data_IF_596257778461
#
_entry.id   IF_596257778461
#
_cell.length_a   1.000
_cell.length_b   1.000
_cell.length_c   1.000
_cell.angle_alpha   90.00
_cell.angle_beta   90.00
_cell.angle_gamma   90.00
#
_symmetry.space_group_name_H-M   'P 1'
#
loop_
_entity.id
_entity.type
_entity.pdbx_description
1 polymer ?
#
# COMPACT_ATOMS: atom_id res chain seq x y z
N UNK A 1 -3.16 -6.45 -28.56
CA UNK A 1 -3.03 -5.23 -27.64
C UNK A 1 -4.39 -6.04 -26.62
N UNK A 2 -4.29 -6.22 -25.24
CA UNK A 2 -5.71 -6.68 -24.26
C UNK A 2 -6.31 -5.32 -24.47
N UNK A 3 -7.79 -5.51 -23.95
CA UNK A 3 -8.99 -4.85 -23.58
C UNK A 3 -8.87 -4.65 -22.32
N UNK A 4 -9.11 -5.45 -21.37
CA UNK A 4 -8.83 -5.57 -20.21
C UNK A 4 -7.97 -4.75 -19.70
N UNK A 5 -7.94 -4.28 -18.35
CA UNK A 5 -7.20 -3.43 -17.78
C UNK A 5 -6.95 -3.73 -16.51
N UNK A 6 -6.25 -4.37 -15.71
CA UNK A 6 -5.56 -4.26 -14.35
C UNK A 6 -4.70 -3.65 -13.43
N UNK A 7 -5.44 -3.61 -12.03
CA UNK A 7 -4.15 -3.23 -11.29
C UNK A 7 -3.07 -3.68 -11.42
N UNK A 8 -1.97 -2.75 -10.32
CA UNK A 8 -0.41 -3.75 -10.44
C UNK A 8 -0.57 -4.70 -9.18
N UNK A 9 -1.94 -4.38 -8.33
CA UNK A 9 -2.28 -5.92 -6.96
C UNK A 9 -2.81 -6.70 -7.41
N UNK A 10 -3.65 -6.84 -8.63
CA UNK A 10 -4.44 -7.55 -9.46
C UNK A 10 -3.32 -8.59 -10.06
N UNK A 11 -1.99 -8.18 -10.16
CA UNK A 11 -0.82 -8.99 -11.04
C UNK A 11 0.09 -9.28 -9.80
N UNK A 12 0.39 -8.34 -9.02
CA UNK A 12 1.27 -9.13 -8.17
C UNK A 12 1.09 -9.82 -6.80
N UNK A 13 -0.04 -10.06 -6.79
CA UNK A 13 -1.20 -10.59 -6.03
C UNK A 13 -1.53 -12.20 -6.04
N UNK A 14 0.16 -13.11 -5.85
CA UNK A 14 0.11 -14.35 -6.59
C UNK A 14 -0.57 -15.18 -5.20
N UNK A 15 -1.52 -15.01 -4.20
CA UNK A 15 -2.20 -15.72 -3.51
C UNK A 15 -2.69 -17.00 -4.28
N UNK A 16 -3.49 -16.93 -5.33
CA UNK A 16 -4.18 -17.71 -5.99
C UNK A 16 -3.38 -18.60 -7.24
N UNK A 17 -2.82 -19.64 -7.06
CA UNK A 17 -1.53 -19.85 -8.13
C UNK A 17 -2.39 -20.21 -9.63
N UNK A 18 -3.48 -20.51 -9.09
CA UNK A 18 -4.53 -20.84 -10.41
C UNK A 18 -4.66 -19.54 -11.01
N UNK A 19 -5.05 -18.16 -10.62
CA UNK A 19 -5.18 -16.89 -10.44
C UNK A 19 -7.18 -17.17 -10.83
N UNK A 20 -7.93 -17.81 -10.16
CA UNK A 20 -9.60 -18.13 -10.13
C UNK A 20 -10.18 -17.13 -9.39
N UNK A 21 -9.18 -16.40 -8.38
CA UNK A 21 -9.90 -15.08 -7.46
C UNK A 21 -9.98 -13.88 -8.25
N UNK A 22 -9.10 -14.02 -9.63
CA UNK A 22 -8.93 -12.92 -10.14
C UNK A 22 -10.36 -12.82 -11.67
N UNK A 23 -10.47 -14.58 -11.75
CA UNK A 23 -11.48 -14.59 -13.08
C UNK A 23 -12.97 -14.72 -12.24
N UNK A 24 -13.04 -14.71 -10.89
CA UNK A 24 -14.32 -14.92 -10.08
C UNK A 24 -14.72 -13.42 -9.84
N UNK A 25 -13.63 -12.50 -9.66
CA UNK A 25 -13.97 -10.86 -9.29
C UNK A 25 -14.18 -10.36 -10.87
N UNK A 26 -13.22 -10.79 -11.85
CA UNK A 26 -13.64 -10.03 -12.97
C UNK A 26 -14.59 -10.74 -14.01
N UNK A 27 -14.77 -12.06 -14.27
CA UNK A 27 -15.66 -12.04 -15.16
C UNK A 27 -16.94 -12.65 -13.99
N UNK A 28 -16.79 -13.51 -13.23
CA UNK A 28 -17.99 -14.07 -12.69
C UNK A 28 -18.39 -13.03 -12.12
N UNK A 29 -18.07 -11.87 -11.64
CA UNK A 29 -18.81 -10.55 -10.95
C UNK A 29 -19.48 -11.21 -9.83
N UNK A 30 -18.38 -12.00 -8.76
CA UNK A 30 -18.27 -12.46 -7.39
C UNK A 30 -18.59 -11.16 -6.86
N UNK A 31 -18.93 -10.88 -6.04
CA UNK A 31 -18.67 -9.96 -4.86
C UNK A 31 -17.69 -10.72 -4.00
N UNK A 32 -16.67 -10.18 -3.94
CA UNK A 32 -15.81 -10.65 -3.00
C UNK A 32 -16.19 -10.06 -1.04
N UNK A 33 -15.77 -11.00 -0.28
CA UNK A 33 -16.26 -10.39 1.57
C UNK A 33 -15.03 -10.09 1.64
N UNK A 34 -14.64 -8.85 2.11
CA UNK A 34 -13.59 -8.12 3.07
C UNK A 34 -13.38 -9.55 4.38
N UNK A 35 -12.19 -9.77 3.99
CA UNK A 35 -11.70 -10.10 6.05
C UNK A 35 -11.38 -9.28 6.82
N UNK A 36 -11.24 -10.01 8.00
CA UNK A 36 -10.54 -8.79 9.00
C UNK A 36 -9.21 -8.64 8.72
N UNK A 37 -8.63 -8.85 7.79
CA UNK A 37 -7.33 -9.11 7.50
C UNK A 37 -6.95 -7.85 6.58
N UNK A 38 -8.13 -8.16 5.17
CA UNK A 38 -8.03 -7.19 4.87
C UNK A 38 -8.59 -5.77 5.08
N UNK A 39 -9.64 -5.62 5.59
CA UNK A 39 -9.88 -4.47 6.48
C UNK A 39 -9.00 -3.73 7.76
N UNK A 40 -8.18 -4.73 8.38
CA UNK A 40 -7.29 -4.14 9.06
C UNK A 40 -6.43 -3.58 7.71
N UNK A 41 -5.68 -3.76 6.74
CA UNK A 41 -4.55 -3.53 5.93
C UNK A 41 -5.45 -2.32 5.80
N UNK A 42 -6.51 -2.50 5.38
CA UNK A 42 -7.04 -0.79 4.48
C UNK A 42 -7.13 0.38 5.50
N UNK A 43 -7.30 -0.21 7.04
CA UNK A 43 -7.23 1.20 7.61
C UNK A 43 -5.80 1.53 8.05
N UNK A 44 -4.67 0.81 8.24
CA UNK A 44 -3.64 0.52 8.63
C UNK A 44 -2.58 1.49 7.44
N UNK A 45 -3.36 1.04 6.34
CA UNK A 45 -2.35 2.14 5.06
C UNK A 45 -2.84 3.33 4.96
N UNK A 46 -4.51 3.35 5.69
CA UNK A 46 -5.23 4.81 5.56
C UNK A 46 -4.44 5.84 6.51
N UNK A 47 -4.26 5.34 7.58
CA UNK A 47 -3.47 5.86 9.20
C UNK A 47 -2.23 6.90 8.67
N UNK A 48 -1.35 5.41 7.95
CA UNK A 48 0.31 5.69 7.72
C UNK A 48 -0.29 7.03 6.57
N UNK A 49 -0.93 7.12 5.40
CA UNK A 49 -1.17 7.96 4.75
C UNK A 49 -1.49 9.46 5.21
N UNK A 50 -2.68 9.06 5.82
CA UNK A 50 -2.79 10.28 6.84
C UNK A 50 -2.12 11.00 7.74
N UNK A 51 -1.26 10.36 8.16
CA UNK A 51 0.04 11.01 9.35
C UNK A 51 0.93 12.29 8.54
N UNK A 52 1.21 11.37 7.15
CA UNK A 52 2.31 12.28 6.30
C UNK A 52 1.67 12.96 5.45
N UNK A 53 0.37 12.91 5.20
CA UNK A 53 -0.01 14.17 4.55
C UNK A 53 -0.74 15.27 5.91
N UNK A 54 -0.88 15.03 6.58
CA UNK A 54 -1.12 16.09 7.96
C UNK A 54 0.02 16.63 8.22
N UNK A 55 1.19 15.92 8.26
CA UNK A 55 2.55 16.16 8.74
C UNK A 55 3.00 17.33 8.23
N UNK A 56 2.98 16.72 6.69
CA UNK A 56 3.44 18.06 5.40
C UNK A 56 2.61 19.05 5.44
N UNK A 57 1.72 19.24 5.83
CA UNK A 57 0.65 20.47 5.51
C UNK A 57 0.77 20.99 6.65
N UNK A 58 1.28 20.85 8.21
CA UNK A 58 1.88 21.28 8.89
C UNK A 58 2.92 21.89 9.41
N UNK A 59 4.05 21.23 8.74
CA UNK A 59 5.70 21.46 8.52
C UNK A 59 5.30 23.18 7.11
N UNK A 60 4.69 22.57 6.41
CA UNK A 60 4.77 23.85 5.49
C UNK A 60 4.13 24.84 5.62
N UNK A 61 3.33 25.00 6.21
CA UNK A 61 2.24 25.73 7.09
C UNK A 61 3.04 26.59 8.28
N UNK A 62 4.24 26.32 8.41
CA UNK A 62 4.66 26.33 9.58
C UNK A 62 6.47 26.21 9.43
N UNK A 63 7.06 27.16 8.41
CA UNK A 63 9.00 26.90 8.37
C UNK A 63 9.42 26.82 8.94
N UNK A 64 9.34 27.38 10.76
CA UNK A 64 10.35 27.37 11.41
C UNK A 64 9.85 26.34 12.61
N UNK A 65 8.90 25.57 12.56
CA UNK A 65 8.55 24.48 13.52
C UNK A 65 9.41 23.95 14.14
N UNK A 66 9.14 23.49 15.08
CA UNK A 66 10.02 22.60 16.35
C UNK A 66 9.21 21.53 16.64
N UNK A 67 10.00 20.08 17.10
CA UNK A 67 9.58 19.09 17.46
C UNK A 67 8.18 19.35 18.07
N UNK A 68 8.77 20.02 19.02
CA UNK A 68 7.18 20.80 20.21
C UNK A 68 6.14 20.92 19.76
N UNK A 69 6.24 22.18 18.69
CA UNK A 69 5.08 22.25 17.98
C UNK A 69 4.70 21.74 17.47
N UNK A 70 5.39 20.96 16.20
CA UNK A 70 4.68 19.53 15.50
C UNK A 70 4.08 18.84 16.25
N UNK A 71 4.65 18.53 17.41
CA UNK A 71 3.75 17.27 18.25
C UNK A 71 2.22 17.90 19.23
N UNK A 72 2.65 19.14 19.47
CA UNK A 72 1.36 20.13 19.87
C UNK A 72 0.16 20.10 18.84
N UNK A 73 0.17 20.12 17.60
CA UNK A 73 -0.18 20.86 16.56
C UNK A 73 -0.92 19.38 15.36
N UNK A 74 0.46 18.30 15.57
CA UNK A 74 -0.29 16.72 14.43
C UNK A 74 -1.21 15.99 15.57
N UNK A 75 -1.09 16.54 17.20
CA UNK A 75 -2.30 16.16 18.20
C UNK A 75 -2.12 14.24 18.15
N UNK A 76 -3.23 13.99 18.99
CA UNK A 76 -3.41 12.65 18.95
C UNK A 76 -4.42 12.28 17.75
N UNK A 77 -4.75 11.51 17.72
CA UNK A 77 -5.49 10.70 16.42
C UNK A 77 -7.02 10.14 17.31
N UNK A 78 -8.50 10.59 16.72
CA UNK A 78 -9.27 9.60 17.26
C UNK A 78 -9.88 8.88 16.25
N UNK A 79 -9.27 7.84 16.35
CA UNK A 79 -9.53 6.76 15.12
C UNK A 79 -10.88 6.24 15.05
N UNK A 80 -11.72 6.55 16.14
CA UNK A 80 -13.35 5.88 15.84
C UNK A 80 -14.03 6.73 15.22
N UNK A 81 -13.65 7.90 15.42
CA UNK A 81 -14.46 9.39 14.46
C UNK A 81 -14.02 9.13 13.08
N UNK A 82 -11.95 9.03 13.01
CA UNK A 82 -11.81 8.92 11.48
C UNK A 82 -11.89 8.18 10.66
N UNK A 83 -12.17 6.91 11.18
CA UNK A 83 -12.74 5.90 10.74
C UNK A 83 -14.00 5.59 9.84
N UNK A 84 -15.03 6.36 10.99
CA UNK A 84 -16.35 7.08 10.47
C UNK A 84 -16.16 7.18 9.05
N UNK A 85 -15.60 8.84 8.95
CA UNK A 85 -15.04 9.65 8.13
C UNK A 85 -14.55 9.13 7.04
N UNK A 86 -14.15 8.29 6.65
CA UNK A 86 -13.14 7.03 5.92
C UNK A 86 -14.54 6.23 5.58
N UNK A 87 -15.01 6.31 5.85
CA UNK A 87 -16.60 5.19 5.17
C UNK A 87 -16.26 3.76 5.79
N UNK A 88 -15.35 3.51 7.13
CA UNK A 88 -15.32 2.21 7.80
C UNK A 88 -16.64 1.77 8.62
N UNK A 89 -16.94 0.48 8.58
CA UNK A 89 -18.05 0.17 9.24
C UNK A 89 -17.42 -0.19 10.99
N UNK A 90 -18.04 0.02 11.76
CA UNK A 90 -17.96 0.36 13.28
C UNK A 90 -18.90 -0.97 13.96
N UNK A 91 -20.00 -0.35 13.01
CA UNK A 91 -21.06 -1.28 13.80
C UNK A 91 -21.58 -2.95 13.23
N UNK A 92 -20.91 -3.39 11.78
CA UNK A 92 -21.14 -4.66 11.05
C UNK A 92 -22.05 -4.29 10.60
N UNK A 93 -22.72 -3.04 10.58
CA UNK A 93 -23.99 -2.82 9.37
C UNK A 93 -23.95 -2.66 7.73
N UNK A 94 -22.91 -3.06 7.17
CA UNK A 94 -22.32 -3.19 5.82
C UNK A 94 -22.59 -4.60 5.61
N UNK A 95 -23.00 -5.38 5.25
CA UNK A 95 -22.92 -6.47 4.48
C UNK A 95 -21.89 -6.91 3.89
N UNK A 96 -20.90 -8.04 4.01
CA UNK A 96 -20.27 -8.53 3.94
C UNK A 96 -18.88 -7.71 3.81
N UNK A 97 -18.35 -6.90 4.94
CA UNK A 97 -17.54 -6.10 5.44
C UNK A 97 -17.23 -5.98 6.68
N UNK A 98 -16.20 -6.92 7.11
CA UNK A 98 -16.29 -6.76 9.13
C UNK A 98 -16.07 -5.63 9.63
N UNK A 99 -16.54 -5.28 11.25
CA UNK A 99 -16.57 -4.14 11.59
C UNK A 99 -14.96 -4.02 11.89
N UNK A 100 -14.90 -2.70 12.41
CA UNK A 100 -13.40 -2.82 12.75
C UNK A 100 -13.45 -3.24 14.13
N UNK A 101 -12.51 -3.74 14.48
CA UNK A 101 -12.18 -4.58 16.31
C UNK A 101 -12.04 -3.55 16.41
N UNK A 102 -11.98 -3.33 18.03
CA UNK A 102 -10.68 -2.27 18.97
C UNK A 102 -9.03 -2.62 18.79
N UNK A 103 -8.95 -4.04 18.73
CA UNK A 103 -7.64 -4.19 18.11
C UNK A 103 -7.10 -3.32 17.18
N UNK A 104 -7.54 -3.75 16.17
CA UNK A 104 -7.68 -2.50 14.45
C UNK A 104 -7.02 -1.43 14.87
N UNK A 105 -8.13 -0.73 15.62
CA UNK A 105 -8.20 0.74 16.32
C UNK A 105 -6.98 0.75 17.14
N UNK A 106 -6.70 -0.07 17.67
CA UNK A 106 -5.21 0.09 18.69
C UNK A 106 -3.84 -0.09 18.00
N UNK A 107 -4.07 -0.61 16.93
CA UNK A 107 -2.59 -0.76 15.91
C UNK A 107 -2.90 0.43 14.93
N UNK A 108 -3.69 1.14 14.20
CA UNK A 108 -3.79 2.37 14.07
C UNK A 108 -3.18 3.32 14.96
N UNK A 109 -3.54 3.52 15.97
CA UNK A 109 -3.33 4.52 17.08
C UNK A 109 -1.54 4.02 17.66
N UNK A 110 -0.87 3.09 17.44
CA UNK A 110 0.47 2.78 17.64
C UNK A 110 1.31 3.40 16.43
N UNK A 111 0.45 2.72 15.20
CA UNK A 111 1.46 3.57 14.13
C UNK A 111 1.45 5.20 14.16
N UNK A 112 0.02 5.94 14.33
CA UNK A 112 0.42 7.29 14.65
C UNK A 112 1.00 7.83 15.38
N UNK A 113 1.14 7.66 16.67
CA UNK A 113 2.27 7.58 17.84
C UNK A 113 3.75 7.40 17.42
N UNK A 114 3.96 5.74 16.82
CA UNK A 114 4.91 5.96 16.04
C UNK A 114 5.82 6.65 15.33
N UNK A 115 4.89 6.83 13.86
CA UNK A 115 4.96 7.85 12.85
C UNK A 115 5.37 9.18 13.37
N UNK A 116 4.20 9.91 14.56
CA UNK A 116 4.38 11.00 14.51
C UNK A 116 5.63 11.54 15.78
N UNK A 117 6.19 10.54 16.48
CA UNK A 117 7.61 10.45 16.92
C UNK A 117 8.71 10.40 16.45
N UNK A 118 8.36 9.63 15.24
CA UNK A 118 9.97 9.81 14.20
C UNK A 118 10.01 10.90 13.52
N UNK A 119 9.03 11.71 13.19
CA UNK A 119 8.77 12.78 12.60
C UNK A 119 9.43 14.22 13.27
N UNK A 120 8.86 13.93 14.58
CA UNK A 120 9.01 15.10 15.50
C UNK A 120 10.42 15.07 15.27
N UNK A 121 11.26 14.04 15.46
CA UNK A 121 12.33 13.86 16.08
C UNK A 121 13.59 14.49 14.41
N UNK A 122 13.15 13.88 13.48
CA UNK A 122 13.29 14.04 11.99
C UNK A 122 13.18 15.87 12.20
N UNK A 123 12.67 16.33 12.53
CA UNK A 123 12.38 17.94 12.70
C UNK A 123 13.64 18.64 13.48
N UNK A 124 14.24 17.79 14.64
CA UNK A 124 14.99 18.34 15.07
C UNK A 124 16.51 18.21 14.64
N UNK A 125 16.58 17.17 14.04
CA UNK A 125 17.69 16.18 13.64
C UNK A 125 17.83 17.49 12.53
N UNK A 126 17.18 17.87 11.29
CA UNK A 126 17.06 18.70 9.83
C UNK A 126 17.17 19.82 10.60
N UNK A 127 16.31 20.30 11.67
CA UNK A 127 16.83 21.49 12.14
C UNK A 127 18.53 21.65 12.45
N UNK A 128 18.67 20.95 13.18
CA UNK A 128 20.48 21.08 13.96
C UNK A 128 21.47 20.92 12.79
N UNK A 129 20.98 20.17 12.15
CA UNK A 129 22.05 19.98 10.62
C UNK A 129 22.19 20.93 9.79
N UNK A 130 20.84 21.87 9.33
CA UNK A 130 20.41 22.36 8.41
C UNK A 130 19.94 23.59 8.88
N UNK A 131 20.77 24.73 9.56
CA UNK A 131 19.58 25.99 10.51
C UNK A 131 19.08 26.88 9.48
N UNK A 132 19.35 27.00 8.33
CA UNK A 132 19.17 28.07 6.94
C UNK A 132 18.12 27.24 6.60
N UNK A 133 17.92 26.35 6.73
CA UNK A 133 16.97 25.33 5.24
C UNK A 133 15.49 25.75 5.62
N UNK A 134 14.21 25.87 4.86
CA UNK A 134 13.20 26.54 5.45
C UNK A 134 12.24 25.74 4.11
N UNK A 135 11.20 25.78 4.33
CA UNK A 135 10.06 25.99 3.36
C UNK A 135 10.05 24.47 2.13
N UNK A 136 10.65 24.37 1.00
CA UNK A 136 10.27 22.97 0.73
C UNK A 136 11.19 22.23 0.69
N UNK A 137 12.84 22.79 0.71
CA UNK A 137 13.68 21.56 0.96
C UNK A 137 13.53 21.46 1.96
N UNK A 138 12.95 22.27 3.55
CA UNK A 138 13.05 21.10 4.68
C UNK A 138 12.04 20.34 4.49
N UNK A 139 10.90 20.46 4.15
CA UNK A 139 9.70 19.29 4.00
C UNK A 139 10.48 17.75 3.62
N UNK A 140 10.71 18.24 2.40
CA UNK A 140 11.62 17.01 1.61
C UNK A 140 12.75 16.61 2.27
N UNK A 141 13.43 17.32 3.52
CA UNK A 141 14.76 16.52 3.91
C UNK A 141 14.07 16.32 5.06
N UNK A 142 13.06 16.50 5.89
CA UNK A 142 12.21 15.86 7.03
C UNK A 142 11.39 14.70 6.65
N UNK A 143 10.32 14.74 5.27
CA UNK A 143 9.57 13.28 4.80
C UNK A 143 9.50 13.58 3.61
N UNK A 144 11.09 12.90 2.92
CA UNK A 144 11.43 12.37 1.85
C UNK A 144 10.24 11.46 0.70
N UNK A 145 9.44 11.43 1.16
CA UNK A 145 8.32 10.24 0.55
C UNK A 145 7.41 11.20 0.25
N UNK A 146 6.55 10.85 -1.05
CA UNK A 146 5.40 10.84 -1.95
C UNK A 146 4.89 9.67 -1.33
N UNK A 147 3.55 10.27 -0.99
CA UNK A 147 2.06 9.17 -0.34
C UNK A 147 1.00 9.18 -1.41
N UNK A 148 0.73 7.78 -1.42
CA UNK A 148 -0.48 8.04 -2.57
C UNK A 148 -0.33 8.52 -3.84
N UNK A 149 1.07 8.66 -4.23
CA UNK A 149 1.24 9.07 -6.04
C UNK A 149 0.31 8.22 -7.18
N UNK A 150 -0.95 9.22 -7.56
CA UNK A 150 -1.86 8.71 -8.33
C UNK A 150 -1.29 8.66 -10.10
N UNK A 151 -1.04 7.48 -10.40
CA UNK A 151 -0.18 6.87 -11.91
C UNK A 151 -1.32 6.77 -12.78
N UNK A 152 -1.05 6.52 -14.18
CA UNK A 152 -2.06 6.40 -15.05
C UNK A 152 -1.00 5.18 -15.97
N UNK A 153 -1.31 4.13 -16.21
CA UNK A 153 -0.79 2.78 -16.58
C UNK A 153 -1.15 2.26 -17.37
N UNK A 154 -1.81 3.01 -18.40
CA UNK A 154 -2.78 2.42 -19.40
C UNK A 154 -1.58 2.32 -20.45
N UNK A 155 -0.47 3.04 -20.29
CA UNK A 155 0.34 2.61 -21.92
C UNK A 155 0.82 1.54 -21.83
N UNK A 156 1.29 0.58 -20.03
CA UNK A 156 1.63 -0.77 -20.13
C UNK A 156 0.69 -1.48 -19.82
N UNK A 157 -0.70 -1.42 -20.13
CA UNK A 157 -2.00 -2.21 -19.95
C UNK A 157 -2.40 -2.34 -19.10
N UNK A 158 -2.38 -1.41 -18.05
CA UNK A 158 -2.58 -1.48 -16.50
C UNK A 158 -3.59 -0.40 -16.25
N UNK A 159 -4.18 0.09 -15.45
CA UNK A 159 -5.33 0.19 -14.76
C UNK A 159 -5.02 2.00 -14.87
N UNK A 160 -5.88 3.08 -15.23
CA UNK A 160 -5.43 4.23 -15.44
C UNK A 160 -5.38 5.07 -14.02
N UNK A 161 -6.34 4.43 -12.90
CA UNK A 161 -6.29 4.51 -11.51
C UNK A 161 -5.43 3.70 -10.44
N UNK A 162 -4.09 3.98 -10.42
CA UNK A 162 -3.17 3.25 -9.68
C UNK A 162 -2.69 3.87 -8.78
N UNK A 163 -2.43 3.84 -7.40
CA UNK A 163 -1.76 4.54 -6.26
C UNK A 163 -0.52 3.68 -5.81
N UNK A 164 0.59 4.27 -6.05
CA UNK A 164 1.84 3.61 -4.84
C UNK A 164 1.63 4.00 -3.64
N UNK A 165 1.80 3.51 -3.08
CA UNK A 165 2.35 3.61 -1.54
C UNK A 165 3.16 4.51 -1.19
N UNK A 166 4.27 4.69 -1.31
CA UNK A 166 5.16 5.29 -1.13
C UNK A 166 6.07 5.58 -2.41
N UNK A 167 6.83 6.92 -3.16
CA UNK A 167 8.14 7.08 -3.57
C UNK A 167 8.95 7.89 -3.15
N UNK A 168 10.55 7.43 -2.98
CA UNK A 168 11.32 8.23 -2.46
C UNK A 168 12.04 8.90 -3.34
N UNK A 169 11.22 10.16 -3.96
CA UNK A 169 12.06 10.77 -5.23
C UNK A 169 13.72 10.95 -4.69
N UNK A 170 14.06 11.19 -4.00
CA UNK A 170 16.00 11.83 -3.60
C UNK A 170 16.72 10.32 -4.17
N UNK A 171 16.11 8.89 -4.18
CA UNK A 171 16.69 7.15 -3.87
C UNK A 171 16.04 6.99 -5.26
N UNK A 172 14.93 7.30 -6.05
CA UNK A 172 14.33 7.17 -7.17
C UNK A 172 13.96 5.62 -6.72
N UNK A 173 13.55 5.61 -5.20
CA UNK A 173 12.73 4.30 -4.54
C UNK A 173 11.32 4.14 -4.62
N UNK A 174 10.49 3.38 -5.06
CA UNK A 174 9.33 2.98 -5.07
C UNK A 174 9.30 1.67 -3.46
N UNK A 175 8.61 2.20 -2.52
CA UNK A 175 7.99 1.92 -1.27
C UNK A 175 6.35 1.29 -1.56
N UNK A 176 6.28 -0.16 -0.74
CA UNK A 176 5.48 -0.70 -0.62
C UNK A 176 5.18 -1.17 0.53
N UNK A 177 3.88 -0.76 1.65
CA UNK A 177 3.68 -1.41 2.96
C UNK A 177 2.87 -2.78 2.78
N UNK A 178 3.56 -3.73 4.24
CA UNK A 178 2.67 -4.84 3.61
C UNK A 178 2.52 -5.10 5.74
N UNK A 179 1.11 -5.12 5.94
CA UNK A 179 0.72 -5.98 6.93
C UNK A 179 0.68 -7.30 7.64
N UNK A 180 1.29 -8.09 6.33
CA UNK A 180 1.48 -9.54 6.04
C UNK A 180 2.36 -10.19 7.14
N UNK A 181 2.20 -11.14 8.52
CA UNK A 181 3.08 -11.66 8.98
C UNK A 181 4.04 -12.20 8.21
N UNK A 182 4.31 -12.44 7.20
CA UNK A 182 4.83 -13.29 5.82
C UNK A 182 5.55 -12.36 5.24
N UNK A 183 7.00 -12.67 4.91
CA UNK A 183 7.50 -12.20 3.84
C UNK A 183 7.69 -13.11 2.87
N UNK A 184 6.96 -12.43 1.33
CA UNK A 184 7.01 -13.46 0.25
C UNK A 184 7.26 -12.93 -0.95
N UNK A 185 8.25 -13.82 -1.47
CA UNK A 185 9.23 -12.88 -2.93
C UNK A 185 8.15 -12.30 -3.93
N UNK A 186 6.95 -12.80 -3.96
CA UNK A 186 6.26 -12.05 -4.99
C UNK A 186 6.06 -11.04 -4.38
N UNK A 187 5.65 -10.09 -3.41
CA UNK A 187 5.17 -8.67 -2.79
C UNK A 187 6.55 -7.82 -3.88
N UNK A 188 7.62 -8.20 -4.10
CA UNK A 188 8.24 -7.38 -5.32
C UNK A 188 7.84 -7.05 -6.49
N UNK A 189 7.08 -8.15 -7.18
CA UNK A 189 5.97 -8.11 -8.02
C UNK A 189 4.92 -6.08 -7.90
N UNK A 190 5.18 -5.73 -6.58
CA UNK A 190 4.10 -4.68 -6.40
C UNK A 190 5.21 -3.24 -6.85
N UNK A 191 6.08 -3.26 -6.30
CA UNK A 191 7.16 -2.47 -6.58
C UNK A 191 8.04 -2.68 -7.54
N UNK A 192 7.63 -3.05 -8.65
CA UNK A 192 8.52 -3.63 -9.75
C UNK A 192 7.15 -3.19 -11.00
N UNK A 193 5.70 -3.62 -10.68
CA UNK A 193 5.24 -2.75 -11.62
C UNK A 193 4.60 -1.64 -11.56
N UNK A 194 5.02 -0.92 -10.28
CA UNK A 194 4.72 0.49 -9.87
C UNK A 194 5.83 1.37 -10.47
N UNK A 195 7.35 0.28 -10.78
CA UNK A 195 8.37 1.35 -10.86
C UNK A 195 8.48 1.45 -12.53
N UNK A 196 8.10 0.36 -13.30
CA UNK A 196 7.82 0.02 -14.63
C UNK A 196 6.73 1.17 -15.24
N UNK A 197 5.69 1.11 -14.27
CA UNK A 197 4.51 2.41 -14.54
C UNK A 197 5.26 3.95 -14.67
N UNK A 198 6.23 4.26 -13.35
CA UNK A 198 6.84 5.29 -13.23
C UNK A 198 8.00 5.62 -14.51
N UNK A 199 8.56 4.84 -14.67
CA UNK A 199 9.47 4.79 -16.18
C UNK A 199 8.93 5.24 -17.35
N UNK A 200 7.53 4.72 -17.50
CA UNK A 200 6.76 4.65 -18.88
C UNK A 200 6.04 6.37 -18.59
N UNK A 201 6.15 6.78 -17.35
CA UNK A 201 5.29 7.68 -17.62
C UNK A 201 6.69 9.28 -17.14
N UNK A 202 7.48 8.97 -16.99
CA UNK A 202 8.80 10.46 -16.42
C UNK A 202 9.89 9.86 -17.44
N UNK A 203 9.93 8.66 -18.27
CA UNK A 203 11.11 8.21 -18.59
C UNK A 203 12.37 8.46 -18.05
N UNK A 204 12.55 8.05 -16.54
CA UNK A 204 13.86 7.99 -15.57
C UNK A 204 13.61 6.39 -15.28
N UNK A 205 15.20 5.99 -15.25
CA UNK A 205 14.79 4.67 -14.29
C UNK A 205 14.49 4.65 -13.16
N UNK A 206 13.89 3.61 -12.62
CA UNK A 206 13.29 3.71 -11.28
C UNK A 206 13.90 1.93 -10.69
N UNK A 207 14.96 1.88 -10.36
CA UNK A 207 15.74 0.72 -10.55
C UNK A 207 15.33 0.25 -8.55
N UNK A 208 15.01 0.76 -7.20
CA UNK A 208 14.80 0.71 -6.44
C UNK A 208 13.54 0.07 -5.84
N UNK A 209 13.48 -1.06 -5.21
CA UNK A 209 12.07 -0.96 -4.06
C UNK A 209 12.05 -1.42 -2.70
N UNK A 210 11.24 -1.26 -1.90
CA UNK A 210 11.27 -1.54 -0.79
C UNK A 210 10.09 -1.94 0.18
N UNK A 211 10.08 -3.26 0.05
CA UNK A 211 8.67 -3.86 0.97
C UNK A 211 9.07 -3.18 2.33
N UNK A 212 7.84 -2.65 2.94
CA UNK A 212 8.49 -2.40 4.24
C UNK A 212 7.08 -3.55 5.02
N UNK A 213 7.51 -4.23 5.63
CA UNK A 213 6.49 -4.85 6.85
C UNK A 213 6.43 -4.35 7.99
N UNK A 214 4.89 -4.00 8.41
CA UNK A 214 4.84 -3.87 9.50
C UNK A 214 4.32 -4.47 10.78
N UNK A 215 4.90 -5.29 11.47
CA UNK A 215 4.54 -6.30 12.53
C UNK A 215 4.28 -5.40 13.63
N UNK A 216 3.08 -5.83 14.31
CA UNK A 216 2.76 -5.75 16.15
C UNK A 216 3.42 -6.69 16.83
N UNK A 217 4.24 -6.19 18.03
CA UNK A 217 4.91 -7.72 18.74
C UNK A 217 4.87 -7.30 20.10
N UNK A 218 3.98 -7.79 21.54
CA UNK A 218 4.31 -7.22 22.57
C UNK A 218 3.54 -5.67 22.37
N UNK A 219 2.39 -5.16 21.61
CA UNK A 219 2.08 -3.71 21.92
C UNK A 219 3.24 -2.59 21.27
N UNK A 220 4.29 -2.76 20.49
CA UNK A 220 5.15 -2.59 19.76
C UNK A 220 5.23 -2.79 18.04
N UNK A 221 5.60 -2.02 17.26
CA UNK A 221 5.89 -2.22 15.84
C UNK A 221 7.03 -2.19 15.69
N UNK A 222 7.45 -3.49 14.44
CA UNK A 222 8.51 -3.76 14.10
C UNK A 222 8.55 -3.69 12.60
N UNK A 223 9.61 -2.96 12.31
CA UNK A 223 9.73 -2.77 10.81
C UNK A 223 10.73 -3.78 9.93
N UNK A 224 10.29 -4.31 9.03
CA UNK A 224 11.12 -5.02 8.49
C UNK A 224 11.25 -4.64 6.61
N UNK A 225 12.47 -4.05 6.75
CA UNK A 225 12.38 -3.63 5.05
C UNK A 225 13.19 -4.38 4.40
N UNK A 226 12.60 -4.83 3.22
CA UNK A 226 13.49 -5.30 2.06
C UNK A 226 13.69 -4.74 1.02
N UNK A 227 15.55 -4.27 0.74
CA UNK A 227 15.68 -3.31 -0.25
C UNK A 227 15.82 -4.31 -1.22
N UNK A 228 15.42 -3.98 -2.50
CA UNK A 228 15.93 -4.75 -3.74
C UNK A 228 16.15 -4.26 -4.99
N UNK A 229 17.06 -4.62 -5.48
CA UNK A 229 16.84 -3.77 -6.62
C UNK A 229 16.17 -4.47 -7.94
N UNK A 230 15.22 -3.48 -8.63
CA UNK A 230 13.97 -4.33 -9.65
C UNK A 230 14.89 -4.60 -11.02
N UNK A 231 14.96 -5.91 -10.85
CA UNK A 231 16.16 -6.10 -12.00
C UNK A 231 15.54 -6.64 -13.35
N UNK A 232 16.21 -7.00 -13.95
CA UNK A 232 15.20 -7.53 -15.30
C UNK A 232 14.58 -8.74 -15.63
N UNK A 233 15.04 -9.64 -14.07
CA UNK A 233 14.14 -10.52 -13.94
C UNK A 233 13.19 -10.18 -13.51
N UNK A 234 13.20 -9.50 -12.42
CA UNK A 234 11.40 -9.20 -11.63
C UNK A 234 10.88 -8.15 -12.71
N UNK A 235 11.24 -7.33 -14.15
CA UNK A 235 10.87 -6.86 -14.85
C UNK A 235 9.74 -8.02 -15.48
N UNK A 236 10.92 -8.64 -15.91
CA UNK A 236 10.02 -9.88 -16.92
C UNK A 236 8.92 -10.71 -16.14
N UNK A 237 9.15 -11.47 -14.85
CA UNK A 237 8.30 -12.07 -14.21
C UNK A 237 7.02 -11.24 -14.03
N UNK A 238 7.03 -9.96 -13.89
CA UNK A 238 6.03 -8.72 -14.09
C UNK A 238 4.81 -8.80 -15.22
N UNK A 239 5.53 -8.60 -16.32
CA UNK A 239 4.89 -8.97 -17.66
C UNK A 239 4.80 -9.96 -17.65
N UNK A 240 5.10 -11.17 -17.79
CA UNK A 240 4.78 -12.68 -17.94
C UNK A 240 3.43 -12.88 -17.18
N UNK A 241 3.22 -12.34 -15.70
CA UNK A 241 2.20 -12.72 -14.59
C UNK A 241 1.01 -11.53 -15.45
N UNK A 242 1.31 -10.68 -16.04
CA UNK A 242 0.43 -9.38 -16.41
C UNK A 242 -0.37 -10.04 -17.52
N UNK A 243 0.73 -10.46 -18.37
CA UNK A 243 0.30 -11.52 -19.68
C UNK A 243 -0.59 -12.46 -19.55
N UNK A 244 -0.21 -13.48 -18.69
CA UNK A 244 -1.01 -14.15 -18.13
C UNK A 244 -2.47 -14.07 -17.61
N UNK A 245 -2.65 -13.31 -16.54
CA UNK A 245 -3.70 -12.92 -16.54
C UNK A 245 -4.53 -11.73 -17.11
N UNK A 246 -3.97 -11.55 -18.35
CA UNK A 246 -4.88 -10.87 -19.10
C UNK A 246 -5.67 -11.56 -20.11
N UNK A 247 -4.58 -12.74 -20.30
CA UNK A 247 -5.30 -13.39 -21.58
C UNK A 247 -6.25 -14.32 -20.43
N UNK A 248 -6.36 -14.61 -18.98
CA UNK A 248 -7.22 -15.53 -18.50
C UNK A 248 -8.76 -14.20 -18.61
N UNK A 249 -8.63 -13.26 -18.34
CA UNK A 249 -10.02 -12.38 -18.42
C UNK A 249 -10.11 -12.12 -19.56
N UNK A 250 -9.61 -12.56 -20.49
CA UNK A 250 -9.86 -12.02 -22.19
C UNK A 250 -10.69 -13.42 -22.89
N UNK A 251 -10.20 -14.58 -22.57
CA UNK A 251 -10.39 -15.42 -22.39
C UNK A 251 -11.39 -15.97 -22.23
N UNK A 252 -11.87 -15.32 -20.76
CA UNK A 252 -12.95 -15.68 -20.35
C UNK A 252 -13.05 -17.13 -19.63
N UNK A 253 -11.81 -18.45 -19.67
CA UNK A 253 -11.63 -19.82 -19.37
C UNK A 253 -11.92 -19.17 -17.60
N UNK A 254 -12.28 -20.35 -16.76
CA UNK A 254 -12.00 -20.62 -15.53
C UNK A 254 -10.98 -21.30 -14.99
N UNK A 255 -9.80 -21.18 -14.51
CA UNK A 255 -8.02 -21.92 -14.74
C UNK A 255 -8.38 -22.97 -13.62
N UNK A 256 -10.18 -22.98 -13.24
CA UNK A 256 -10.77 -24.17 -12.03
C UNK A 256 -9.58 -23.78 -10.73
N UNK A 257 -10.10 -24.60 -9.76
CA UNK A 257 -9.91 -24.33 -8.62
C UNK A 257 -8.31 -24.91 -8.22
N UNK A 258 -7.06 -24.01 -7.16
CA UNK A 258 -5.81 -24.03 -6.75
C UNK A 258 -5.45 -25.32 -6.22
N UNK A 259 -4.60 -26.53 -6.09
CA UNK A 259 -4.54 -27.25 -5.30
C UNK A 259 -4.05 -27.18 -3.96
N UNK A 260 -3.41 -26.00 -3.60
CA UNK A 260 -3.00 -24.77 -2.64
C UNK A 260 -3.82 -23.61 -2.61
N UNK A 261 -4.90 -23.70 -1.20
CA UNK A 261 -5.78 -22.22 -1.24
C UNK A 261 -5.23 -21.64 -0.07
N UNK A 262 -4.83 -20.31 -0.11
CA UNK A 262 -5.27 -19.99 1.52
C UNK A 262 -6.09 -19.95 2.29
N UNK A 263 -5.94 -20.20 3.51
CA UNK A 263 -7.48 -20.32 4.67
C UNK A 263 -8.22 -19.18 4.30
N UNK A 264 -7.80 -17.53 4.05
CA UNK A 264 -8.22 -16.55 4.20
C UNK A 264 -8.53 -16.26 2.94
N UNK A 265 -8.30 -16.91 1.86
CA UNK A 265 -9.15 -16.50 0.58
C UNK A 265 -10.48 -15.91 0.90
N UNK A 266 -10.86 -14.79 -0.01
CA UNK A 266 -11.95 -14.20 0.30
C UNK A 266 -13.33 -15.01 -0.82
N UNK A 267 -12.39 -15.61 -1.67
CA UNK A 267 -13.41 -16.29 -2.47
C UNK A 267 -13.56 -18.25 -2.31
N UNK A 268 -13.26 -18.53 -1.04
CA UNK A 268 -12.67 -19.79 -0.99
C UNK A 268 -14.09 -20.78 -1.10
N UNK A 269 -15.08 -19.98 -0.29
CA UNK A 269 -16.66 -20.34 0.30
C UNK A 269 -17.10 -21.00 -1.27
N UNK A 270 -17.00 -19.54 -2.18
CA UNK A 270 -17.47 -19.95 -3.92
C UNK A 270 -16.96 -20.69 -4.42
N UNK A 271 -15.12 -20.89 -4.41
CA UNK A 271 -14.56 -21.71 -4.90
C UNK A 271 -15.06 -23.01 -5.02
N UNK A 272 -15.19 -23.64 -3.49
CA UNK A 272 -15.51 -24.92 -3.30
C UNK A 272 -17.01 -25.48 -3.93
N UNK A 273 -17.62 -24.73 -3.93
CA UNK A 273 -18.81 -25.00 -4.01
C UNK A 273 -19.56 -24.90 -5.75
N UNK A 274 -18.62 -24.67 -6.59
CA UNK A 274 -18.83 -24.19 -8.07
C UNK A 274 -18.42 -25.42 -8.94
N UNK A 275 -17.17 -26.58 -7.92
CA UNK A 275 -16.96 -27.59 -8.80
C UNK A 275 -17.68 -28.13 -9.76
#
# INVERSE_FOLDING_TARGET
DFRARLGVSDIASLYCASGRDLYLKKIGKIGFRLNEAMVEGLLLHRVVSEIFTRSKLIIYSNPKITSLDFDTKIGTIDLTEEAKEWGFDLEGKKTGVPALSEAMLYKGKLIWEFEKTRIAYRIDDIRSRYPYCESDAFVFLVLPVIVEQRLNGQFLGLSKNLAVDGYIFSQGMVVDLKFDPETREFHKLTTTGYAMVMESLYEFPVDLGCIVYVRFKDGQIRLVRDFHHISDELRQWFIEERDRRLRLIEDEIDPGRSDECYETCPYKEVCIYQD
#
